data_IF_621342097943
#
_entry.id   IF_621342097943
#
_cell.length_a   1.000
_cell.length_b   1.000
_cell.length_c   1.000
_cell.angle_alpha   90.00
_cell.angle_beta   90.00
_cell.angle_gamma   90.00
#
_symmetry.space_group_name_H-M   'P 1'
#
loop_
_entity.id
_entity.type
_entity.pdbx_description
1 polymer ?
#
# COMPACT_ATOMS: atom_id res chain seq x y z
N UNK A 1 -2.43 11.47 -2.01
CA UNK A 1 -3.28 11.56 -0.34
C UNK A 1 -2.95 10.92 0.49
N UNK A 2 -3.85 11.32 1.88
CA UNK A 2 -3.27 11.09 3.14
C UNK A 2 -4.87 10.02 3.32
N UNK A 3 -4.18 8.60 3.82
CA UNK A 3 -5.04 7.42 4.45
C UNK A 3 -4.68 6.91 5.38
N UNK A 4 -5.39 7.31 6.31
CA UNK A 4 -4.60 6.92 8.14
C UNK A 4 -3.60 7.37 8.70
N UNK A 5 -3.74 8.67 7.99
CA UNK A 5 -2.21 9.79 8.60
C UNK A 5 -1.31 9.09 7.55
N UNK A 6 -1.60 8.19 6.93
CA UNK A 6 -0.11 8.17 5.99
C UNK A 6 0.23 8.35 4.63
N UNK A 7 1.12 9.00 3.45
CA UNK A 7 0.81 9.88 2.48
C UNK A 7 1.31 8.91 1.56
N UNK A 8 -0.14 8.62 0.86
CA UNK A 8 0.06 7.25 -0.39
C UNK A 8 0.38 8.09 -1.85
N UNK A 9 1.73 7.62 -1.93
CA UNK A 9 2.46 8.35 -3.42
C UNK A 9 3.63 6.86 -3.34
N UNK A 10 3.87 6.89 -4.92
CA UNK A 10 4.98 6.38 -5.73
C UNK A 10 6.34 5.93 -4.76
N UNK A 11 6.80 5.17 -4.04
CA UNK A 11 8.04 5.25 -3.30
C UNK A 11 7.49 4.95 -2.00
N UNK A 12 6.17 5.26 -1.29
CA UNK A 12 6.05 5.77 -0.06
C UNK A 12 6.57 4.66 1.09
N UNK A 13 6.72 4.67 2.29
CA UNK A 13 7.52 4.27 3.57
C UNK A 13 5.93 3.92 4.27
N UNK A 14 5.22 2.59 4.13
CA UNK A 14 4.00 2.57 4.48
C UNK A 14 4.30 0.98 5.40
N UNK A 15 5.71 0.86 5.67
CA UNK A 15 6.06 -0.44 6.96
C UNK A 15 5.49 -0.25 7.89
N UNK A 16 4.85 -1.35 8.49
CA UNK A 16 3.88 -1.66 9.55
C UNK A 16 2.21 -0.38 9.80
N UNK A 17 2.20 -0.23 8.93
CA UNK A 17 0.62 0.96 8.66
C UNK A 17 -0.54 -0.18 8.74
N UNK A 18 -1.25 0.62 9.68
CA UNK A 18 -2.77 -0.14 9.34
C UNK A 18 -3.66 0.88 8.44
N UNK A 19 -3.84 0.08 7.42
CA UNK A 19 -4.33 0.59 6.16
C UNK A 19 -5.94 -0.30 6.47
N UNK A 20 -6.14 -1.23 7.69
CA UNK A 20 -7.52 -1.74 7.81
C UNK A 20 -8.43 -0.90 7.31
N UNK A 21 -9.34 -1.65 6.44
CA UNK A 21 -10.50 -1.12 5.58
C UNK A 21 -9.98 0.16 4.49
N UNK A 22 -9.27 0.75 4.38
CA UNK A 22 -8.63 2.28 3.34
C UNK A 22 -9.14 1.44 2.28
N UNK A 23 -9.56 2.77 1.77
CA UNK A 23 -10.09 2.94 -0.04
C UNK A 23 -8.99 3.23 -0.57
N UNK A 24 -8.32 2.29 -1.33
CA UNK A 24 -6.72 2.67 -1.77
C UNK A 24 -6.94 2.45 -3.76
N UNK A 25 -8.24 2.53 -4.07
CA UNK A 25 -8.73 2.06 -4.92
C UNK A 25 -8.05 3.18 -6.34
N UNK A 26 -7.24 2.89 -7.29
CA UNK A 26 -6.94 3.67 -8.34
C UNK A 26 -5.62 4.33 -7.71
N UNK A 27 -5.37 3.93 -6.98
CA UNK A 27 -3.91 4.82 -6.15
C UNK A 27 -2.73 4.61 -6.64
N UNK A 28 -1.78 4.95 -6.81
CA UNK A 28 0.01 5.25 -6.99
C UNK A 28 0.74 4.66 -5.94
N UNK A 29 0.94 3.06 -5.73
CA UNK A 29 1.39 2.17 -4.91
C UNK A 29 3.36 2.07 -5.44
N UNK A 30 3.49 2.64 -6.74
CA UNK A 30 4.39 1.83 -7.42
C UNK A 30 5.77 1.58 -6.44
N UNK A 31 6.57 0.65 -6.22
CA UNK A 31 7.61 0.85 -5.27
C UNK A 31 7.39 1.15 -4.11
N UNK A 32 6.26 1.55 -3.27
CA UNK A 32 5.80 1.22 -2.15
C UNK A 32 6.34 0.31 -1.28
N UNK A 33 6.76 0.42 -0.10
CA UNK A 33 6.93 -0.32 0.96
C UNK A 33 5.62 -1.01 1.74
N UNK A 34 4.85 -1.77 1.97
CA UNK A 34 3.97 -2.22 2.59
C UNK A 34 4.52 -3.25 3.74
N UNK A 35 5.80 -3.41 3.91
CA UNK A 35 6.34 -4.96 4.68
C UNK A 35 5.57 -4.68 6.07
N UNK A 36 5.24 -5.71 6.26
CA UNK A 36 4.29 -6.04 7.70
C UNK A 36 2.88 -5.23 7.90
N UNK A 37 2.64 -3.98 6.62
CA UNK A 37 1.37 -3.31 6.79
C UNK A 37 -0.13 -4.20 7.11
N UNK A 38 -0.97 -3.74 7.66
CA UNK A 38 -2.07 -4.78 7.56
C UNK A 38 -3.47 -4.11 6.45
N UNK A 39 -2.85 -4.88 5.13
CA UNK A 39 -3.94 -4.63 4.29
C UNK A 39 -5.54 -5.47 4.37
N UNK A 40 -5.74 -6.06 5.74
CA UNK A 40 -7.25 -6.29 6.30
C UNK A 40 -7.88 -5.49 5.49
N UNK A 41 -9.46 -6.04 4.32
CA UNK A 41 -10.33 -5.66 3.86
C UNK A 41 -9.79 -4.15 3.65
N UNK A 42 -8.76 -4.07 2.96
CA UNK A 42 -8.25 -2.77 2.30
C UNK A 42 -8.81 -2.76 0.76
N UNK A 43 -9.37 -2.34 -0.03
CA UNK A 43 -10.04 -1.99 -1.43
C UNK A 43 -8.52 -1.34 -2.26
N UNK A 44 -7.92 -2.44 -2.77
CA UNK A 44 -6.65 -2.24 -3.64
C UNK A 44 -7.35 -2.47 -5.18
N UNK A 45 -8.66 -2.00 -5.95
CA UNK A 45 -8.79 -2.76 -6.95
C UNK A 45 -8.32 -1.27 -7.79
N UNK A 46 -7.84 -1.81 -8.84
CA UNK A 46 -6.95 -0.64 -9.71
C UNK A 46 -5.72 -0.04 -9.35
N UNK A 47 -5.24 -0.18 -8.10
CA UNK A 47 -4.07 -0.12 -7.15
C UNK A 47 -2.62 -0.22 -8.32
N UNK A 48 -1.84 0.49 -8.83
CA UNK A 48 -0.66 0.38 -9.47
C UNK A 48 0.50 -0.14 -8.31
N UNK A 49 0.69 -1.08 -8.02
CA UNK A 49 1.80 -1.88 -7.01
C UNK A 49 3.06 -2.33 -7.75
N UNK A 50 3.28 -2.32 -8.97
CA UNK A 50 4.06 -2.20 -9.57
C UNK A 50 5.68 -2.25 -8.99
N UNK A 51 6.48 -3.29 -8.56
CA UNK A 51 7.52 -3.16 -7.71
C UNK A 51 7.40 -2.83 -6.27
N UNK A 52 6.23 -2.76 -5.90
CA UNK A 52 5.52 -2.71 -4.21
C UNK A 52 6.10 -3.80 -3.38
N UNK A 53 6.86 -3.90 -2.35
CA UNK A 53 6.94 -4.38 -1.77
C UNK A 53 5.76 -5.08 -0.74
N UNK A 54 4.91 -6.29 -0.39
CA UNK A 54 4.10 -6.50 0.03
C UNK A 54 4.07 -7.00 1.45
N UNK A 55 2.94 -6.86 2.14
CA UNK A 55 2.92 -6.88 3.55
C UNK A 55 3.79 -8.26 4.40
N UNK A 56 3.80 -9.39 2.96
CA UNK A 56 4.59 -10.43 3.34
C UNK A 56 6.31 -10.40 2.92
N UNK A 57 6.52 -9.75 2.67
CA UNK A 57 8.24 -9.40 2.01
C UNK A 57 8.38 -9.45 0.41
N UNK A 58 7.02 -9.88 -0.22
CA UNK A 58 7.30 -10.29 -1.77
C UNK A 58 7.01 -8.97 -2.23
N UNK A 59 7.83 -9.05 -3.70
CA UNK A 59 7.40 -7.55 -4.70
C UNK A 59 6.46 -7.90 -5.72
N UNK A 60 6.07 -7.31 -5.88
CA UNK A 60 4.75 -7.67 -6.33
C UNK A 60 5.15 -6.86 -8.35
N UNK A 61 4.88 -7.82 -9.11
CA UNK A 61 5.76 -7.78 -10.79
C UNK A 61 4.95 -6.66 -11.27
#
# INVERSE_FOLDING_TARGET
MIVNGYKIEPGADLREANLLWANLQNTNLTGANLTRANLFLADLQHAHLTGATMPDGSIHK
#
